data_IF_334233050547
#
_entry.id   IF_334233050547
#
_cell.length_a   1.000
_cell.length_b   1.000
_cell.length_c   1.000
_cell.angle_alpha   90.00
_cell.angle_beta   90.00
_cell.angle_gamma   90.00
#
_symmetry.space_group_name_H-M   'P 1'
#
loop_
_entity.id
_entity.type
_entity.pdbx_description
1 polymer ?
#
# COMPACT_ATOMS: atom_id res chain seq x y z
N UNK A 1 3.10 -58.64 -51.76
CA UNK A 1 4.08 -58.11 -51.06
C UNK A 1 3.67 -56.20 -50.35
N UNK A 2 2.39 -55.63 -49.98
CA UNK A 2 1.76 -55.16 -49.74
C UNK A 2 2.39 -53.90 -48.71
N UNK A 3 3.07 -53.16 -48.91
CA UNK A 3 3.48 -52.08 -48.08
C UNK A 3 2.27 -50.87 -47.53
N UNK A 4 2.24 -51.09 -46.16
CA UNK A 4 1.03 -50.50 -45.68
C UNK A 4 2.37 -49.09 -44.70
N UNK A 5 1.40 -48.01 -45.44
CA UNK A 5 2.13 -46.78 -44.63
C UNK A 5 1.26 -46.27 -43.47
N UNK A 6 2.14 -46.25 -42.86
CA UNK A 6 1.52 -45.25 -41.41
C UNK A 6 1.31 -43.70 -41.48
N UNK A 7 0.18 -43.23 -41.21
CA UNK A 7 0.32 -42.14 -41.59
C UNK A 7 0.30 -41.74 -39.96
N UNK A 8 1.43 -40.90 -39.51
CA UNK A 8 1.36 -40.28 -37.83
C UNK A 8 0.63 -38.73 -38.21
N UNK A 9 -0.37 -39.39 -37.45
CA UNK A 9 -0.73 -37.35 -37.38
C UNK A 9 -0.77 -37.31 -36.39
N UNK A 10 0.49 -35.97 -36.30
CA UNK A 10 0.82 -34.95 -35.30
C UNK A 10 -0.32 -33.99 -34.62
N UNK A 11 -0.91 -34.50 -33.48
CA UNK A 11 -1.71 -33.80 -33.22
C UNK A 11 -0.81 -32.42 -32.67
N UNK A 12 -0.87 -31.40 -33.10
CA UNK A 12 -0.33 -29.79 -32.02
C UNK A 12 -1.32 -29.88 -31.44
N UNK A 13 -1.07 -29.91 -30.28
CA UNK A 13 -2.32 -29.07 -29.47
C UNK A 13 -0.99 -28.08 -28.80
N UNK A 14 -2.36 -26.67 -29.23
CA UNK A 14 -2.39 -25.34 -29.08
C UNK A 14 -2.55 -25.19 -27.49
N UNK A 15 -1.68 -25.06 -26.34
CA UNK A 15 -2.34 -24.38 -24.98
C UNK A 15 -2.56 -22.88 -25.52
N UNK A 16 -3.69 -22.46 -25.09
CA UNK A 16 -3.87 -21.29 -24.86
C UNK A 16 -3.22 -20.61 -23.82
N UNK A 17 -2.52 -19.57 -24.31
CA UNK A 17 -1.61 -18.99 -22.62
C UNK A 17 -2.73 -18.11 -22.50
N UNK A 18 -2.90 -18.53 -21.25
CA UNK A 18 -3.56 -17.57 -20.01
C UNK A 18 -2.88 -16.44 -19.48
N UNK A 19 -2.96 -14.87 -20.61
CA UNK A 19 -2.34 -14.20 -20.31
C UNK A 19 -3.37 -12.92 -19.44
N UNK A 20 -5.12 -13.72 -19.34
CA UNK A 20 -5.85 -12.57 -18.90
C UNK A 20 -5.37 -12.85 -17.54
N UNK A 21 -5.52 -13.46 -16.78
CA UNK A 21 -5.74 -13.84 -15.29
C UNK A 21 -4.71 -13.39 -14.29
N UNK A 22 -3.77 -13.23 -15.09
CA UNK A 22 -2.60 -11.86 -14.87
C UNK A 22 -3.08 -10.80 -14.36
N UNK A 23 -3.31 -10.05 -15.27
CA UNK A 23 -3.39 -8.94 -15.52
C UNK A 23 -4.76 -8.24 -14.25
N UNK A 24 -6.05 -8.94 -14.34
CA UNK A 24 -7.21 -8.78 -13.51
C UNK A 24 -6.32 -9.20 -12.42
N UNK A 25 -5.88 -9.98 -11.90
CA UNK A 25 -5.24 -9.92 -10.59
C UNK A 25 -4.56 -8.78 -10.20
N UNK A 26 -3.80 -8.29 -10.86
CA UNK A 26 -2.62 -7.38 -10.76
C UNK A 26 -3.96 -5.75 -10.81
N UNK A 27 -4.74 -5.45 -11.63
CA UNK A 27 -6.06 -4.63 -11.27
C UNK A 27 -6.18 -4.50 -9.98
N UNK A 28 -7.15 -5.67 -9.40
CA UNK A 28 -7.90 -5.94 -8.18
C UNK A 28 -7.08 -5.81 -7.02
N UNK A 29 -5.75 -6.21 -7.29
CA UNK A 29 -4.60 -5.38 -6.05
C UNK A 29 -4.30 -4.14 -6.20
N UNK A 30 -4.15 -3.19 -7.05
CA UNK A 30 -3.86 -2.11 -7.21
C UNK A 30 -5.08 -1.44 -6.41
N UNK A 31 -6.35 -1.51 -6.78
CA UNK A 31 -7.90 -1.07 -6.50
C UNK A 31 -7.81 -1.22 -4.51
N UNK A 32 -7.38 -2.27 -4.43
CA UNK A 32 -7.32 -2.98 -3.06
C UNK A 32 -6.86 -2.23 -1.94
N UNK A 33 -5.40 -2.16 -2.56
CA UNK A 33 -4.35 -1.12 -1.87
C UNK A 33 -5.04 0.56 -1.89
N UNK A 34 -5.09 1.22 -2.96
CA UNK A 34 -5.50 2.63 -3.43
C UNK A 34 -6.67 2.25 -2.49
N UNK A 35 -7.46 1.50 -1.89
CA UNK A 35 -8.88 2.26 -1.21
C UNK A 35 -8.55 2.14 0.45
N UNK A 36 -7.09 1.09 0.43
CA UNK A 36 -7.07 1.39 1.93
C UNK A 36 -6.06 2.84 2.27
N UNK A 37 -5.60 3.56 1.35
CA UNK A 37 -5.02 4.75 1.22
C UNK A 37 -5.73 5.68 1.61
N UNK A 38 -6.87 5.52 0.85
CA UNK A 38 -8.02 6.49 0.35
C UNK A 38 -8.68 6.46 1.96
N UNK A 39 -9.21 5.28 2.30
CA UNK A 39 -9.42 5.57 3.79
C UNK A 39 -8.76 5.67 5.31
N UNK A 40 -7.71 5.56 5.05
CA UNK A 40 -6.35 6.63 5.99
C UNK A 40 -6.53 7.76 5.60
N UNK A 41 -6.91 8.52 4.49
CA UNK A 41 -6.83 10.19 3.91
C UNK A 41 -8.65 10.42 4.65
N UNK A 42 -9.53 9.84 4.53
CA UNK A 42 -10.68 9.18 4.82
C UNK A 42 -10.63 9.95 6.44
N UNK A 43 -10.30 9.01 6.90
CA UNK A 43 -9.69 9.11 8.62
C UNK A 43 -8.86 9.83 9.30
N UNK A 44 -7.80 10.15 8.59
CA UNK A 44 -7.18 11.29 9.20
C UNK A 44 -8.04 12.72 9.12
N UNK A 45 -8.51 13.46 7.65
CA UNK A 45 -9.45 14.38 7.78
C UNK A 45 -10.60 14.30 8.31
N UNK A 46 -11.01 13.41 9.44
CA UNK A 46 -11.88 13.36 10.59
C UNK A 46 -11.38 13.39 12.16
N UNK A 47 -10.42 13.62 11.86
CA UNK A 47 -9.20 13.82 13.10
C UNK A 47 -9.23 12.09 13.70
N UNK A 48 -9.24 11.25 12.95
CA UNK A 48 -9.92 9.62 13.47
C UNK A 48 -8.38 8.99 13.03
N UNK A 49 -7.09 8.95 14.14
CA UNK A 49 -6.25 8.53 14.15
C UNK A 49 -6.35 6.63 14.48
N UNK A 50 -7.24 6.59 15.24
CA UNK A 50 -7.56 4.71 15.26
C UNK A 50 -7.89 4.72 14.00
N UNK A 51 -9.00 5.21 13.30
CA UNK A 51 -9.06 4.90 11.64
C UNK A 51 -8.22 4.63 10.68
N UNK A 52 -7.31 5.75 10.85
CA UNK A 52 -6.44 5.88 10.03
C UNK A 52 -5.23 4.21 10.37
N UNK A 53 -4.98 4.45 11.82
CA UNK A 53 -3.76 3.17 11.90
C UNK A 53 -4.88 1.77 11.71
N UNK A 54 -5.95 1.67 11.33
CA UNK A 54 -6.28 0.18 10.75
C UNK A 54 -5.83 0.05 9.08
N UNK A 55 -5.02 1.14 8.48
CA UNK A 55 -4.33 0.86 7.45
C UNK A 55 -3.47 -0.24 7.70
N UNK A 56 -2.38 0.26 9.04
CA UNK A 56 -0.98 -0.35 9.37
C UNK A 56 -1.42 -2.00 9.87
N UNK A 57 -0.26 -2.91 9.45
CA UNK A 57 -0.32 -4.16 10.10
C UNK A 57 -0.26 -4.44 11.80
N UNK A 58 -0.97 -4.59 12.96
CA UNK A 58 -1.18 -4.49 14.17
C UNK A 58 -0.38 -5.18 14.53
N UNK A 59 0.85 -4.94 14.67
CA UNK A 59 2.04 -5.85 14.79
C UNK A 59 2.91 -5.36 15.56
N UNK A 60 3.94 -5.82 16.24
CA UNK A 60 4.91 -5.44 16.96
C UNK A 60 6.11 -5.44 16.04
N UNK A 61 6.11 -6.28 14.87
CA UNK A 61 7.02 -6.36 13.62
C UNK A 61 7.18 -5.09 12.40
N UNK A 62 5.59 -4.39 12.71
CA UNK A 62 5.34 -3.05 11.90
C UNK A 62 6.57 -1.99 11.84
N UNK A 63 7.12 -1.95 11.11
CA UNK A 63 8.02 -0.90 10.78
C UNK A 63 7.80 0.61 10.35
N UNK A 64 8.47 1.72 10.61
CA UNK A 64 7.86 2.74 10.71
C UNK A 64 9.36 3.93 10.81
N UNK A 65 9.53 4.41 9.50
CA UNK A 65 10.74 4.81 9.01
C UNK A 65 10.27 6.59 8.41
N UNK A 66 10.90 7.70 9.19
CA UNK A 66 10.81 9.14 9.17
C UNK A 66 12.23 9.86 8.93
N UNK A 67 12.70 10.18 8.48
CA UNK A 67 14.04 10.52 8.45
C UNK A 67 14.76 9.34 9.15
N UNK A 68 15.72 9.75 9.58
CA UNK A 68 16.83 8.93 10.30
C UNK A 68 16.11 8.27 11.93
N UNK A 69 15.01 8.64 12.27
CA UNK A 69 14.10 7.63 13.65
C UNK A 69 13.52 6.60 12.34
N UNK A 70 13.90 5.38 13.49
CA UNK A 70 12.98 3.74 13.60
C UNK A 70 11.90 3.57 14.33
N UNK A 71 10.76 3.41 14.59
CA UNK A 71 9.85 3.13 14.80
C UNK A 71 9.42 1.85 14.52
N UNK A 72 9.75 0.91 15.72
CA UNK A 72 8.92 -0.57 15.72
C UNK A 72 7.70 -1.00 16.27
N UNK A 73 6.70 -1.46 15.93
CA UNK A 73 5.47 -2.03 16.36
C UNK A 73 4.27 -1.13 16.33
N UNK A 74 3.20 -1.29 16.08
CA UNK A 74 1.82 -0.39 15.77
C UNK A 74 1.65 -0.05 16.97
N UNK A 75 2.01 -0.10 18.33
CA UNK A 75 1.59 0.75 19.13
C UNK A 75 2.17 1.79 19.51
N UNK A 76 3.50 1.48 19.35
CA UNK A 76 4.31 2.79 19.47
C UNK A 76 4.41 3.77 17.93
N UNK A 77 3.86 3.02 17.04
CA UNK A 77 3.68 3.97 15.76
C UNK A 77 2.39 4.61 16.09
N UNK A 78 1.89 4.56 16.44
CA UNK A 78 0.05 5.31 16.84
C UNK A 78 0.30 6.39 18.07
N UNK A 79 1.49 5.51 19.28
CA UNK A 79 1.84 7.41 20.18
C UNK A 79 2.87 7.90 19.88
N UNK A 80 3.51 7.60 18.57
CA UNK A 80 4.10 8.66 17.44
C UNK A 80 3.11 9.83 16.85
N UNK A 81 2.44 9.24 16.18
CA UNK A 81 1.38 9.94 15.48
C UNK A 81 0.76 10.54 16.71
N UNK A 82 0.03 10.35 17.64
CA UNK A 82 -1.38 10.82 18.97
C UNK A 82 -0.09 12.06 19.47
N UNK A 83 1.53 11.96 19.67
CA UNK A 83 2.26 12.82 20.43
C UNK A 83 2.47 14.13 19.51
N UNK A 84 2.87 13.63 18.08
CA UNK A 84 2.86 14.91 17.02
C UNK A 84 1.74 15.42 16.49
N UNK A 85 0.87 14.61 16.54
CA UNK A 85 -0.82 15.49 15.87
C UNK A 85 -1.87 15.92 16.38
N UNK A 86 -2.00 14.90 18.10
CA UNK A 86 -2.89 15.14 18.31
C UNK A 86 -2.57 15.36 19.99
N UNK A 87 -1.54 15.99 20.49
CA UNK A 87 -1.28 16.33 21.75
C UNK A 87 -1.57 18.48 21.73
N UNK A 88 -1.40 18.81 23.10
CA UNK A 88 -2.11 20.52 22.82
C UNK A 88 -1.52 21.26 22.45
N UNK A 89 -1.60 21.69 21.83
CA UNK A 89 -1.52 22.69 20.67
C UNK A 89 -0.58 22.24 19.23
N UNK A 90 -1.58 21.08 18.78
CA UNK A 90 -1.03 20.92 17.46
C UNK A 90 -2.19 20.43 16.86
N UNK A 91 -2.27 20.45 15.63
CA UNK A 91 -3.50 19.88 14.70
C UNK A 91 -2.79 18.85 13.41
N UNK A 92 -3.58 18.36 13.06
CA UNK A 92 -3.70 16.92 12.16
C UNK A 92 -3.47 17.90 10.91
N UNK A 93 -3.89 18.75 10.41
CA UNK A 93 -4.13 19.30 9.15
C UNK A 93 -4.99 18.80 8.18
N UNK A 94 -5.31 19.05 7.14
CA UNK A 94 -5.43 17.90 6.52
C UNK A 94 -5.15 17.56 5.24
N UNK A 95 -4.97 16.11 5.13
CA UNK A 95 -3.98 14.68 4.60
C UNK A 95 -4.48 14.86 3.06
N UNK A 96 -3.72 14.84 1.95
CA UNK A 96 -3.64 14.69 0.61
C UNK A 96 -2.35 13.39 0.10
N UNK A 97 -2.98 12.57 -0.56
CA UNK A 97 -2.04 11.55 -1.11
C UNK A 97 -2.12 11.58 -2.72
N UNK A 98 -1.25 12.31 -2.84
CA UNK A 98 -0.95 12.69 -4.81
C UNK A 98 0.41 11.55 -5.31
N UNK A 99 0.34 11.05 -6.45
CA UNK A 99 1.28 10.42 -7.44
C UNK A 99 1.27 8.93 -7.25
N UNK A 100 0.20 8.83 -6.50
CA UNK A 100 0.36 6.85 -6.10
C UNK A 100 1.09 6.34 -7.41
N UNK A 101 2.08 5.37 -7.30
CA UNK A 101 2.13 4.13 -8.08
C UNK A 101 2.23 2.63 -6.85
N UNK A 102 1.54 2.05 -7.33
CA UNK A 102 1.01 0.74 -6.99
C UNK A 102 1.56 -0.69 -7.85
N UNK A 103 2.81 -1.11 -7.36
CA UNK A 103 3.71 -2.36 -8.33
C UNK A 103 2.99 -3.71 -7.21
N UNK A 104 1.96 -4.09 -8.35
CA UNK A 104 1.60 -5.55 -7.16
C UNK A 104 2.85 -6.57 -7.00
N UNK A 105 3.32 -6.88 -6.16
CA UNK A 105 4.61 -8.25 -6.15
C UNK A 105 3.79 -9.42 -5.89
N UNK A 106 2.88 -10.01 -6.94
CA UNK A 106 2.33 -11.02 -6.70
C UNK A 106 0.89 -10.61 -6.01
N UNK A 107 0.28 -11.95 -5.67
CA UNK A 107 -1.38 -11.77 -4.95
C UNK A 107 -1.50 -11.30 -3.83
N UNK A 108 -0.41 -11.22 -3.02
CA UNK A 108 -0.71 -10.75 -1.39
C UNK A 108 0.60 -10.11 -1.13
N UNK A 109 1.37 -9.23 -2.06
CA UNK A 109 2.03 -7.91 -1.68
C UNK A 109 1.99 -6.59 -2.72
N UNK A 110 2.01 -5.78 -2.03
CA UNK A 110 2.65 -4.73 -3.30
C UNK A 110 3.35 -4.00 -2.62
N UNK A 111 4.14 -2.89 -3.41
CA UNK A 111 4.99 -1.81 -3.07
C UNK A 111 4.51 -0.44 -3.51
N UNK A 112 3.77 0.36 -2.81
CA UNK A 112 3.78 1.88 -3.17
C UNK A 112 4.49 2.82 -2.65
N UNK A 113 4.44 3.91 -3.87
CA UNK A 113 5.24 4.87 -3.89
C UNK A 113 4.18 6.35 -4.00
N UNK A 114 4.50 7.11 -3.10
CA UNK A 114 3.71 8.68 -3.07
C UNK A 114 4.15 9.65 -2.87
N UNK A 115 3.69 10.27 -2.76
CA UNK A 115 3.73 11.91 -2.50
C UNK A 115 2.58 12.15 -0.69
N UNK A 116 2.90 12.88 0.23
CA UNK A 116 2.02 13.06 0.94
C UNK A 116 1.96 14.82 1.19
N UNK A 117 1.06 15.55 1.06
CA UNK A 117 0.73 16.61 1.82
C UNK A 117 -0.15 17.05 2.88
N UNK A 118 0.07 17.94 4.04
CA UNK A 118 -0.59 18.40 4.69
C UNK A 118 -1.02 20.00 5.02
N UNK A 119 -2.48 20.54 4.58
CA UNK A 119 -2.31 21.81 4.59
C UNK A 119 -3.12 21.72 6.27
N UNK A 120 -2.00 23.05 6.54
CA UNK A 120 -2.26 23.30 7.96
C UNK A 120 -3.23 24.20 8.31
N UNK A 121 -4.30 24.67 9.66
CA UNK A 121 -4.80 26.34 9.49
C UNK A 121 -3.91 27.10 9.20
N UNK A 122 -2.68 27.06 9.74
CA UNK A 122 -1.91 28.33 9.52
C UNK A 122 -1.59 28.73 8.29
N UNK A 123 -2.12 27.62 7.49
CA UNK A 123 -1.67 28.30 6.19
C UNK A 123 -0.02 27.30 5.81
N UNK A 124 0.45 26.85 6.52
CA UNK A 124 1.61 25.61 6.06
C UNK A 124 1.31 24.91 5.82
N UNK A 125 1.69 23.81 4.56
CA UNK A 125 1.88 22.98 3.82
C UNK A 125 2.88 22.34 3.29
N UNK A 126 3.48 21.11 4.52
CA UNK A 126 4.05 20.10 5.14
C UNK A 126 3.97 19.05 4.14
N UNK A 127 4.59 18.83 3.56
CA UNK A 127 4.80 17.23 2.41
C UNK A 127 5.84 16.94 2.13
N UNK A 128 5.91 15.89 1.41
CA UNK A 128 7.09 14.74 1.13
C UNK A 128 6.69 13.64 0.27
N UNK A 129 7.31 12.55 0.20
CA UNK A 129 7.56 11.31 -0.34
C UNK A 129 7.39 10.27 0.59
N UNK A 130 6.64 9.00 0.13
CA UNK A 130 6.61 7.89 1.18
C UNK A 130 6.52 6.84 0.01
N UNK A 131 7.49 5.50 0.67
CA UNK A 131 7.04 3.85 -0.02
C UNK A 131 6.52 3.41 1.03
N UNK A 132 5.72 2.40 0.79
CA UNK A 132 5.14 1.48 1.38
C UNK A 132 5.33 0.11 1.02
N UNK A 133 5.06 -0.51 1.65
CA UNK A 133 5.21 -2.23 1.40
C UNK A 133 3.60 -2.44 2.16
N UNK A 134 3.19 -3.15 1.27
CA UNK A 134 1.68 -3.91 1.86
C UNK A 134 1.70 -5.22 1.78
N UNK A 135 0.93 -5.91 2.69
CA UNK A 135 0.73 -7.47 2.52
C UNK A 135 -1.31 -7.38 2.86
N UNK A 136 -1.04 -8.73 2.16
CA UNK A 136 -2.85 -9.68 2.26
C UNK A 136 -2.49 -10.46 3.59
N UNK A 137 -3.74 -9.82 3.83
CA UNK A 137 -3.92 -10.87 5.39
C UNK A 137 -5.21 -11.08 5.43
N UNK A 138 -6.14 -12.14 6.04
CA UNK A 138 -7.64 -12.54 6.42
C UNK A 138 -8.29 -11.28 6.43
N UNK A 139 -7.82 -10.16 7.01
CA UNK A 139 -8.64 -8.95 7.37
C UNK A 139 -8.49 -7.74 6.57
N UNK A 140 -7.86 -8.29 5.38
CA UNK A 140 -7.36 -7.40 4.55
C UNK A 140 -6.05 -6.98 3.94
N UNK A 141 -5.68 -5.52 3.31
CA UNK A 141 -4.43 -5.42 2.78
C UNK A 141 -4.13 -4.23 4.38
N UNK A 142 -3.11 -4.49 4.52
CA UNK A 142 -2.16 -3.79 5.43
C UNK A 142 -1.01 -3.41 5.06
N UNK A 143 -0.34 -1.92 5.85
CA UNK A 143 0.90 -1.32 5.55
C UNK A 143 1.94 -2.13 6.30
N UNK A 144 2.81 -2.72 5.91
CA UNK A 144 3.61 -3.85 6.70
C UNK A 144 5.21 -3.34 7.09
N UNK A 145 5.77 -1.80 6.44
CA UNK A 145 6.40 -1.36 6.29
C UNK A 145 6.25 0.28 5.63
N UNK A 146 6.54 1.26 6.40
CA UNK A 146 6.23 2.61 5.80
C UNK A 146 7.45 3.27 6.01
N UNK A 147 8.11 4.17 5.06
CA UNK A 147 9.37 5.04 4.99
C UNK A 147 8.94 6.33 4.41
N UNK A 148 8.64 7.17 5.27
CA UNK A 148 8.44 8.87 4.96
C UNK A 148 9.14 9.74 5.23
N UNK A 149 9.26 10.29 3.91
CA UNK A 149 10.55 11.78 3.87
C UNK A 149 9.92 13.12 4.41
N UNK A 150 9.98 14.04 4.46
CA UNK A 150 9.83 15.43 4.66
C UNK A 150 10.75 16.16 3.83
N UNK A 151 10.03 17.06 3.04
CA UNK A 151 10.95 17.82 1.91
C UNK A 151 11.11 19.48 3.04
N UNK A 152 12.15 19.89 3.30
CA UNK A 152 13.08 20.87 3.65
C UNK A 152 12.49 22.10 3.58
#
# INVERSE_FOLDING_TARGET
MRLKRIVAVLCLTLFPVIRGAAKTSDTSVKSAVENVLRQQETAWNRRDLDGFMTGYWNSPDLTFFSGAKLTSGWQATLERYRKTYQSEGHDMGKLEFSDLRIDPLGPDGAFVRGAWRLTMPDGKTPHGLFTLIFKKFSDGWKIVHDHTSAAE
#
